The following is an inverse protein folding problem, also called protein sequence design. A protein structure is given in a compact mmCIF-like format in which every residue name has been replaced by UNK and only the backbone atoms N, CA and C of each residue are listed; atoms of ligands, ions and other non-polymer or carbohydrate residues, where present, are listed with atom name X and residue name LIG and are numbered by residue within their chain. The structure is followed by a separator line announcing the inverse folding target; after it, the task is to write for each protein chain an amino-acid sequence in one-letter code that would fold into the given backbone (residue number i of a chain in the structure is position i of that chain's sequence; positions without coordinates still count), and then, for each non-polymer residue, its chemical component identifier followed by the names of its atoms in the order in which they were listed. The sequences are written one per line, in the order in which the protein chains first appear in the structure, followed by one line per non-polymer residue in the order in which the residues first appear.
data_IF_672489492584
#
_entry.id   IF_672489492584
#
_cell.length_a   1.000
_cell.length_b   1.000
_cell.length_c   1.000
_cell.angle_alpha   90.00
_cell.angle_beta   90.00
_cell.angle_gamma   90.00
#
_symmetry.space_group_name_H-M   'P 1'
#
loop_
_entity.id
_entity.type
_entity.pdbx_description
1 polymer ?
#
# COMPACT_ATOMS: atom_id res chain seq x y z
N UNK A 1 -61.74 -1.84 31.26
CA UNK A 1 -60.98 -2.59 31.34
C UNK A 1 -60.46 -3.55 30.13
N UNK A 2 -59.78 -3.20 29.26
CA UNK A 2 -58.67 -4.03 28.17
C UNK A 2 -57.69 -3.76 28.04
N UNK A 3 -56.50 -4.99 28.22
CA UNK A 3 -55.53 -4.69 28.37
C UNK A 3 -54.51 -4.40 26.81
N UNK A 4 -54.17 -3.42 27.03
CA UNK A 4 -52.95 -2.92 26.16
C UNK A 4 -51.45 -3.68 26.00
N UNK A 5 -51.26 -4.96 25.31
CA UNK A 5 -50.43 -5.78 25.21
C UNK A 5 -49.51 -5.49 23.30
N UNK A 6 -48.54 -4.28 23.57
CA UNK A 6 -47.19 -4.32 23.14
C UNK A 6 -46.98 -4.78 21.62
N UNK A 7 -46.68 -3.90 20.99
CA UNK A 7 -46.19 -4.01 19.56
C UNK A 7 -44.74 -3.89 19.32
N UNK A 8 -43.70 -3.84 20.19
CA UNK A 8 -42.30 -3.44 20.60
C UNK A 8 -42.12 -5.29 19.94
N UNK A 9 -42.33 -6.23 19.78
CA UNK A 9 -41.49 -7.55 19.23
C UNK A 9 -41.03 -7.78 17.79
N UNK A 10 -42.14 -6.89 16.83
CA UNK A 10 -41.40 -7.22 15.35
C UNK A 10 -40.44 -6.41 14.95
N UNK A 11 -40.14 -4.78 15.29
CA UNK A 11 -39.38 -4.12 14.92
C UNK A 11 -37.51 -4.29 15.18
N UNK A 12 -37.44 -5.53 16.43
CA UNK A 12 -35.80 -5.68 16.63
C UNK A 12 -36.01 -6.74 15.13
N UNK A 13 -36.64 -7.67 14.85
CA UNK A 13 -36.20 -8.56 13.92
C UNK A 13 -35.73 -8.12 12.74
N UNK A 14 -36.53 -7.14 12.29
CA UNK A 14 -36.16 -6.40 10.86
C UNK A 14 -34.90 -5.41 11.25
N UNK A 15 -34.12 -5.03 12.18
CA UNK A 15 -32.57 -4.34 12.44
C UNK A 15 -31.59 -5.77 11.98
N UNK A 16 -32.24 -6.37 12.74
CA UNK A 16 -30.82 -7.51 12.39
C UNK A 16 -30.49 -8.47 11.20
N UNK A 17 -31.87 -8.36 10.17
CA UNK A 17 -31.45 -9.10 9.15
C UNK A 17 -30.56 -8.00 8.07
N UNK A 18 -30.69 -6.57 8.32
CA UNK A 18 -29.53 -5.80 7.59
C UNK A 18 -28.49 -5.46 7.45
N UNK A 19 -28.22 -5.65 8.89
CA UNK A 19 -26.96 -6.11 9.57
C UNK A 19 -26.12 -7.31 8.52
N UNK A 20 -26.48 -8.33 8.00
CA UNK A 20 -25.92 -9.46 7.79
C UNK A 20 -25.35 -9.03 6.21
N UNK A 21 -26.15 -8.25 5.82
CA UNK A 21 -26.37 -8.33 4.08
C UNK A 21 -25.19 -7.37 3.87
N UNK A 22 -25.10 -6.63 4.53
CA UNK A 22 -24.01 -5.20 4.25
C UNK A 22 -22.43 -5.95 4.95
N UNK A 23 -22.27 -6.69 5.68
CA UNK A 23 -20.86 -7.15 5.90
C UNK A 23 -20.71 -8.07 4.70
N UNK A 24 -21.57 -8.88 3.92
CA UNK A 24 -21.36 -9.86 2.97
C UNK A 24 -21.11 -9.16 1.71
N UNK A 25 -21.57 -8.04 1.76
CA UNK A 25 -21.70 -7.16 0.36
C UNK A 25 -20.01 -6.06 0.46
N UNK A 26 -19.61 -5.82 1.85
CA UNK A 26 -18.79 -5.28 2.21
C UNK A 26 -17.02 -5.90 1.50
N UNK A 27 -17.47 -7.31 1.89
CA UNK A 27 -16.65 -8.59 1.91
C UNK A 27 -16.56 -8.87 0.33
N UNK A 28 -17.41 -9.00 -0.22
CA UNK A 28 -17.50 -9.31 -2.01
C UNK A 28 -16.63 -8.17 -2.53
N UNK A 29 -16.94 -6.80 -2.01
CA UNK A 29 -16.49 -5.31 -3.18
C UNK A 29 -15.13 -5.33 -2.71
N UNK A 30 -14.38 -5.44 -1.85
CA UNK A 30 -13.01 -5.93 -1.20
C UNK A 30 -12.15 -6.91 -1.82
N UNK A 31 -12.97 -8.23 -2.35
CA UNK A 31 -12.28 -9.50 -2.82
C UNK A 31 -12.21 -9.02 -4.78
N UNK A 32 -13.06 -8.02 -4.98
CA UNK A 32 -13.20 -7.66 -6.27
C UNK A 32 -12.18 -6.48 -6.17
N UNK A 33 -12.27 -6.03 -5.62
CA UNK A 33 -11.13 -4.30 -5.69
C UNK A 33 -9.95 -5.20 -6.02
N UNK A 34 -9.53 -6.36 -4.91
CA UNK A 34 -8.04 -6.80 -4.73
C UNK A 34 -7.23 -7.80 -6.12
N UNK A 35 -8.26 -8.37 -7.09
CA UNK A 35 -8.47 -9.06 -7.90
C UNK A 35 -7.94 -7.70 -8.92
N UNK A 36 -8.91 -6.73 -9.13
CA UNK A 36 -8.29 -5.37 -9.99
C UNK A 36 -7.07 -4.61 -10.15
N UNK A 37 -6.36 -4.62 -8.37
CA UNK A 37 -5.30 -4.36 -8.46
C UNK A 37 -4.06 -5.53 -8.35
N UNK A 38 -4.40 -6.58 -8.38
CA UNK A 38 -3.30 -8.02 -8.75
C UNK A 38 -3.58 -7.82 -10.23
N UNK A 39 -4.44 -7.69 -10.91
CA UNK A 39 -4.35 -7.24 -12.11
C UNK A 39 -3.68 -6.24 -12.78
N UNK A 40 -3.83 -5.50 -12.26
CA UNK A 40 -3.25 -3.80 -12.78
C UNK A 40 -1.48 -3.61 -12.10
N UNK A 41 -1.15 -4.09 -11.34
CA UNK A 41 -0.12 -4.79 -10.75
C UNK A 41 0.43 -5.40 -11.65
N UNK A 42 0.31 -6.36 -12.05
CA UNK A 42 0.78 -7.28 -12.83
C UNK A 42 0.86 -6.69 -15.05
N UNK A 43 -0.03 -6.48 -15.00
CA UNK A 43 0.16 -5.16 -16.13
C UNK A 43 1.31 -4.33 -16.22
N UNK A 44 1.16 -3.73 -15.09
CA UNK A 44 2.60 -2.13 -15.11
C UNK A 44 3.83 -3.14 -14.92
N UNK A 45 3.89 -4.17 -14.48
CA UNK A 45 5.23 -4.97 -14.35
C UNK A 45 5.68 -6.03 -15.22
N UNK A 46 5.04 -5.97 -16.12
CA UNK A 46 4.80 -6.70 -17.81
C UNK A 46 5.39 -6.08 -18.73
N UNK A 47 4.71 -4.57 -18.78
CA UNK A 47 4.78 -3.40 -19.54
C UNK A 47 6.44 -2.89 -19.46
N UNK A 48 7.63 -3.48 -20.30
CA UNK A 48 8.55 -2.49 -20.32
C UNK A 48 9.10 -1.70 -21.13
N UNK A 49 7.92 -0.96 -21.85
CA UNK A 49 7.95 0.43 -22.42
C UNK A 49 7.73 1.70 -22.01
N UNK A 50 7.98 1.71 -20.45
CA UNK A 50 7.93 3.03 -19.59
C UNK A 50 8.96 3.64 -19.76
N UNK A 51 9.00 5.22 -19.61
CA UNK A 51 10.11 5.62 -19.31
C UNK A 51 10.62 5.93 -18.36
N UNK A 52 11.98 5.47 -18.11
CA UNK A 52 12.07 5.29 -16.41
C UNK A 52 13.25 6.33 -16.41
N UNK A 53 12.35 7.30 -15.29
CA UNK A 53 13.64 8.33 -14.74
C UNK A 53 14.16 7.72 -13.61
N UNK A 54 16.13 8.31 -13.28
CA UNK A 54 16.70 7.82 -12.29
C UNK A 54 16.84 9.03 -11.25
N UNK A 55 17.18 8.69 -10.11
CA UNK A 55 17.99 9.22 -8.93
C UNK A 55 18.11 9.19 -7.54
N UNK A 56 19.40 9.65 -7.23
CA UNK A 56 20.24 8.65 -5.67
C UNK A 56 19.70 9.89 -4.72
N UNK A 57 19.75 9.04 -3.67
CA UNK A 57 19.81 10.29 -2.59
C UNK A 57 20.46 9.46 -1.54
N UNK A 58 21.17 9.93 -0.99
CA UNK A 58 22.05 9.53 0.33
C UNK A 58 21.79 10.75 1.61
N UNK A 59 21.94 10.17 3.08
CA UNK A 59 21.65 10.72 4.34
C UNK A 59 22.39 9.93 5.31
N UNK A 60 23.18 10.41 6.46
CA UNK A 60 23.15 9.86 7.40
C UNK A 60 22.41 9.23 8.26
N UNK A 61 22.02 8.10 8.75
CA UNK A 61 20.61 7.64 9.63
C UNK A 61 19.77 6.71 8.56
N UNK A 62 19.94 7.56 7.03
CA UNK A 62 18.92 6.66 6.30
C UNK A 62 19.11 5.60 5.18
N UNK A 63 19.99 5.53 4.17
CA UNK A 63 19.96 4.67 3.41
C UNK A 63 21.54 5.54 2.62
N UNK A 64 22.38 4.81 2.59
CA UNK A 64 23.82 4.73 2.13
C UNK A 64 24.18 4.70 0.70
N UNK A 65 23.17 3.70 -0.13
CA UNK A 65 23.03 3.76 -1.29
C UNK A 65 21.49 3.94 -2.37
N UNK A 66 20.49 5.15 -1.46
CA UNK A 66 19.27 5.24 -1.90
C UNK A 66 18.91 5.64 -3.07
N UNK A 67 18.19 4.96 -4.22
CA UNK A 67 17.84 5.01 -5.37
C UNK A 67 16.33 4.98 -5.61
N UNK A 68 16.11 5.79 -6.51
CA UNK A 68 14.72 6.45 -6.95
C UNK A 68 14.51 5.82 -8.65
N UNK A 69 13.23 5.19 -8.66
CA UNK A 69 12.82 4.80 -10.43
C UNK A 69 11.50 5.21 -10.29
N UNK A 70 11.51 6.34 -11.19
CA UNK A 70 10.42 6.73 -11.42
C UNK A 70 9.48 6.21 -13.37
N UNK A 71 8.35 5.45 -13.30
CA UNK A 71 8.63 4.83 -14.62
C UNK A 71 6.99 5.48 -14.62
N UNK A 72 7.01 5.87 -16.10
CA UNK A 72 6.21 6.71 -16.79
C UNK A 72 5.64 6.06 -17.73
N UNK A 73 3.74 6.13 -17.96
CA UNK A 73 3.35 6.06 -19.10
C UNK A 73 3.10 7.43 -19.55
N UNK A 74 3.94 7.71 -20.75
CA UNK A 74 4.01 9.23 -21.10
C UNK A 74 4.33 10.22 -20.14
N UNK A 75 3.79 10.74 -19.38
CA UNK A 75 3.81 11.80 -18.41
C UNK A 75 3.75 11.04 -16.78
N UNK A 76 2.51 10.29 -17.03
CA UNK A 76 1.85 10.19 -15.73
C UNK A 76 2.95 8.93 -15.10
N UNK A 77 3.04 9.19 -13.82
CA UNK A 77 3.57 8.12 -12.90
C UNK A 77 2.76 7.14 -12.42
N UNK A 78 3.25 5.85 -13.17
CA UNK A 78 2.25 4.34 -12.86
C UNK A 78 2.74 3.92 -11.99
N UNK A 79 4.50 3.78 -11.59
CA UNK A 79 5.49 3.06 -10.69
C UNK A 79 6.39 4.44 -9.84
N UNK A 80 6.21 4.43 -9.12
CA UNK A 80 7.61 4.69 -8.25
C UNK A 80 8.37 3.55 -7.66
N UNK A 81 9.82 2.99 -7.68
CA UNK A 81 10.56 2.29 -7.41
C UNK A 81 12.03 3.15 -6.45
N UNK A 82 11.56 2.48 -5.06
CA UNK A 82 13.03 2.89 -4.06
C UNK A 82 13.39 1.51 -3.40
N UNK A 83 14.68 2.13 -3.58
CA UNK A 83 15.70 1.01 -2.89
C UNK A 83 16.87 1.90 -2.01
N UNK A 84 17.17 1.06 -1.36
CA UNK A 84 18.21 1.32 -0.81
C UNK A 84 18.64 0.15 0.26
N UNK A 85 20.02 0.47 0.96
CA UNK A 85 20.55 -0.35 2.19
C UNK A 85 21.18 0.34 3.32
N UNK A 86 21.15 0.36 4.34
CA UNK A 86 22.08 0.08 5.47
C UNK A 86 22.67 -1.01 6.43
N UNK A 87 23.69 -0.78 6.75
CA UNK A 87 24.02 -2.16 7.03
C UNK A 87 24.32 -3.25 6.42
N UNK A 88 23.49 -4.37 7.88
CA UNK A 88 23.45 -5.47 6.56
C UNK A 88 21.66 -5.51 5.58
N UNK A 89 21.18 -4.67 6.21
CA UNK A 89 19.49 -4.78 5.61
C UNK A 89 19.42 -4.17 4.33
N UNK A 90 19.05 -4.66 2.90
CA UNK A 90 18.60 -4.12 2.12
C UNK A 90 16.83 -3.28 2.01
N UNK A 91 16.42 -2.62 1.38
CA UNK A 91 15.23 -2.46 1.12
C UNK A 91 14.67 -2.15 -0.38
N UNK A 92 13.18 -2.84 -0.84
CA UNK A 92 12.92 -2.47 -2.13
C UNK A 92 11.60 -1.84 -1.39
N UNK A 93 11.03 -0.65 -1.61
CA UNK A 93 9.49 -0.66 -1.90
C UNK A 93 9.10 0.24 -3.30
N UNK A 94 7.78 -0.53 -3.85
CA UNK A 94 7.38 -0.36 -5.02
C UNK A 94 5.93 0.66 -4.92
N UNK A 95 5.47 1.46 -5.25
CA UNK A 95 4.64 2.27 -5.02
C UNK A 95 4.22 2.27 -6.29
N UNK A 96 2.41 1.95 -6.58
CA UNK A 96 1.99 1.73 -8.10
C UNK A 96 1.07 2.93 -7.95
N UNK A 97 0.49 3.50 -9.11
CA UNK A 97 -0.02 4.91 -9.47
C UNK A 97 -1.44 4.27 -10.45
N UNK A 98 -2.51 5.09 -10.27
CA UNK A 98 -3.33 5.17 -11.14
C UNK A 98 -3.94 6.27 -10.88
N UNK A 99 -4.37 7.67 -12.18
CA UNK A 99 -4.90 8.63 -11.83
C UNK A 99 -4.23 9.31 -10.74
N UNK A 100 -2.57 9.35 -10.39
CA UNK A 100 -2.12 10.21 -9.65
C UNK A 100 -2.54 9.41 -8.27
N UNK A 101 -3.02 8.28 -7.70
CA UNK A 101 -3.50 7.83 -6.61
C UNK A 101 -2.47 6.45 -6.47
N UNK A 102 -2.18 6.43 -5.54
CA UNK A 102 -1.63 4.94 -4.67
C UNK A 102 -2.39 3.83 -4.73
N UNK A 103 -2.26 3.05 -5.10
CA UNK A 103 -3.44 1.63 -5.27
C UNK A 103 -2.92 0.41 -4.59
N UNK A 104 -1.43 0.29 -4.69
CA UNK A 104 -0.48 -0.42 -4.45
C UNK A 104 0.28 -0.04 -3.86
N UNK A 105 1.18 -1.16 -2.33
CA UNK A 105 2.15 -1.05 -2.07
C UNK A 105 2.92 -2.02 -1.96
N UNK A 106 4.05 -2.52 -2.43
CA UNK A 106 5.00 -3.80 -2.14
C UNK A 106 6.17 -3.32 -1.49
N UNK A 107 6.52 -3.86 -0.19
CA UNK A 107 7.73 -3.96 0.21
C UNK A 107 8.46 -5.08 0.49
N UNK A 108 9.83 -5.28 0.02
CA UNK A 108 10.30 -6.42 0.55
C UNK A 108 11.79 -5.89 1.07
N UNK A 109 11.96 -6.50 2.55
CA UNK A 109 13.20 -6.38 3.30
C UNK A 109 14.06 -7.24 3.15
N UNK A 110 15.17 -7.43 2.82
CA UNK A 110 16.36 -7.95 2.80
C UNK A 110 17.49 -8.50 3.62
N UNK A 111 17.07 -9.22 4.56
CA UNK A 111 18.97 -9.02 5.37
C UNK A 111 19.02 -10.57 6.52
N UNK A 112 20.05 -9.83 6.60
CA UNK A 112 20.75 -11.35 8.13
C UNK A 112 22.11 -10.91 8.34
N UNK A 113 22.15 -11.60 9.08
CA UNK A 113 23.50 -11.86 10.27
C UNK A 113 24.86 -12.43 9.34
N UNK A 114 25.57 -11.45 9.60
CA UNK A 114 26.85 -12.05 9.12
C UNK A 114 26.98 -14.04 9.23
N UNK A 115 27.30 -14.58 7.95
CA UNK A 115 27.11 -15.80 8.18
C UNK A 115 25.93 -16.52 8.44
N UNK A 116 24.84 -15.70 8.77
CA UNK A 116 23.48 -16.77 8.59
C UNK A 116 22.54 -16.41 7.66
N UNK A 117 21.23 -17.11 7.62
CA UNK A 117 19.98 -17.20 6.60
C UNK A 117 19.60 -15.60 5.71
N UNK A 118 19.73 -15.58 4.65
CA UNK A 118 19.19 -14.40 4.39
C UNK A 118 17.58 -14.48 4.83
N UNK A 119 17.01 -13.37 5.58
CA UNK A 119 15.33 -13.32 5.93
C UNK A 119 14.97 -12.61 4.45
N UNK A 120 13.66 -12.73 4.53
CA UNK A 120 13.32 -12.11 3.37
C UNK A 120 12.12 -11.18 4.63
N UNK A 121 11.24 -10.20 4.48
CA UNK A 121 9.82 -9.59 4.74
C UNK A 121 9.27 -8.98 3.68
N UNK A 122 7.89 -9.22 3.59
CA UNK A 122 7.49 -8.48 2.48
C UNK A 122 6.19 -8.59 3.23
N UNK A 123 5.73 -6.99 2.65
CA UNK A 123 4.61 -6.28 2.86
C UNK A 123 4.08 -5.89 1.60
N UNK A 124 2.15 -6.31 1.50
CA UNK A 124 1.57 -5.77 0.48
C UNK A 124 0.51 -4.78 1.48
N UNK A 125 0.25 -3.72 0.64
CA UNK A 125 -1.08 -2.76 0.86
C UNK A 125 -1.65 -2.59 -0.29
N UNK A 126 -3.32 -2.97 0.39
CA UNK A 126 -3.86 -2.61 -0.96
C UNK A 126 -4.83 -1.33 -0.78
N UNK A 127 -4.89 -0.62 -1.58
CA UNK A 127 -5.46 0.83 -1.43
C UNK A 127 -6.91 1.06 -2.25
N UNK A 128 -8.14 1.11 -1.49
CA UNK A 128 -8.71 2.04 -2.35
C UNK A 128 -9.57 2.80 -1.94
N UNK A 129 -9.58 4.52 -2.54
CA UNK A 129 -10.86 5.44 -1.66
C UNK A 129 -9.62 6.05 -1.06
N UNK A 130 -8.18 5.90 -0.81
CA UNK A 130 -7.11 6.69 -0.47
C UNK A 130 -7.44 5.92 1.07
N UNK A 131 -7.81 4.54 1.23
CA UNK A 131 -7.87 3.41 2.52
C UNK A 131 -6.83 2.62 2.34
N UNK A 132 -6.32 1.92 3.01
CA UNK A 132 -5.94 0.69 3.30
C UNK A 132 -6.75 -0.40 3.25
N UNK A 133 -7.39 -0.81 2.12
CA UNK A 133 -8.53 -2.09 2.40
C UNK A 133 -7.73 -3.44 3.42
N UNK A 134 -6.33 -3.99 2.84
CA UNK A 134 -5.63 -4.62 3.30
C UNK A 134 -4.20 -4.42 3.67
N UNK A 135 -3.90 -5.53 4.65
CA UNK A 135 -2.73 -5.01 4.67
C UNK A 135 -1.78 -6.49 4.91
N UNK A 136 -0.66 -7.08 4.45
CA UNK A 136 -0.36 -8.74 4.66
C UNK A 136 0.83 -7.94 4.68
N UNK A 137 1.53 -9.27 5.47
CA UNK A 137 2.80 -9.68 5.79
C UNK A 137 3.16 -11.14 5.39
N UNK A 138 3.96 -11.14 4.29
CA UNK A 138 4.12 -12.72 3.30
C UNK A 138 2.44 -13.22 3.08
N UNK A 139 2.16 -13.91 3.58
CA UNK A 139 0.83 -14.47 3.48
C UNK A 139 -0.27 -13.93 4.59
N UNK A 140 0.11 -13.80 5.15
CA UNK A 140 -1.07 -13.17 6.51
C UNK A 140 -1.44 -11.88 6.44
N UNK A 141 -2.59 -11.96 6.52
CA UNK A 141 -3.26 -10.62 6.80
C UNK A 141 -3.01 -9.69 8.26
N UNK A 142 -2.98 -8.62 8.35
CA UNK A 142 -2.33 -8.41 9.68
C UNK A 142 -3.13 -6.48 9.78
N UNK A 143 -3.53 -6.14 11.51
CA UNK A 143 -4.06 -5.19 11.45
C UNK A 143 -3.12 -3.82 10.44
N UNK A 144 -4.29 -2.86 10.25
CA UNK A 144 -3.30 -1.55 9.77
C UNK A 144 -2.68 -0.88 10.34
N UNK A 145 -2.07 -0.82 11.01
CA UNK A 145 -1.02 0.27 11.50
C UNK A 145 -0.07 1.72 11.17
N UNK A 146 0.42 2.36 11.56
CA UNK A 146 1.25 3.52 11.96
C UNK A 146 1.90 3.54 10.42
N UNK A 147 2.68 2.14 10.47
CA UNK A 147 3.62 1.94 8.92
C UNK A 147 2.86 2.03 7.85
N UNK A 148 1.64 1.72 7.54
CA UNK A 148 0.74 1.60 6.63
C UNK A 148 0.16 2.86 5.84
N UNK A 149 -0.14 3.58 7.13
CA UNK A 149 -0.34 5.13 7.32
C UNK A 149 0.98 5.94 6.59
N UNK A 150 2.50 5.87 7.34
CA UNK A 150 3.56 6.20 6.99
C UNK A 150 3.59 6.21 5.09
N UNK A 151 3.75 4.95 4.84
CA UNK A 151 3.75 4.69 3.86
C UNK A 151 2.76 4.82 2.53
N UNK A 152 2.01 5.12 3.14
CA UNK A 152 1.13 6.09 1.82
C UNK A 152 1.38 7.17 2.04
N UNK A 153 1.37 8.08 2.83
CA UNK A 153 2.10 9.70 3.31
C UNK A 153 2.86 9.76 2.08
N UNK A 154 4.18 9.09 2.51
CA UNK A 154 5.50 8.46 1.16
C UNK A 154 4.78 9.09 0.34
N UNK A 155 4.03 7.70 -0.06
CA UNK A 155 3.81 7.59 -1.76
C UNK A 155 2.88 8.47 -2.28
N UNK A 156 2.40 9.56 -1.50
CA UNK A 156 1.68 10.71 -1.78
C UNK A 156 2.71 12.09 -2.11
N UNK A 157 3.59 11.88 -1.11
CA UNK A 157 5.01 12.76 -0.96
C UNK A 157 5.78 13.19 -1.81
N UNK A 158 6.01 11.60 -2.18
CA UNK A 158 7.21 11.10 -3.60
C UNK A 158 6.32 11.82 -5.18
N UNK A 159 4.93 11.95 -5.10
CA UNK A 159 4.57 12.17 -6.47
C UNK A 159 5.19 13.96 -6.81
N UNK A 160 5.13 14.40 -5.43
CA UNK A 160 5.73 15.87 -5.81
C UNK A 160 7.02 16.20 -5.79
N UNK A 161 7.71 15.02 -5.26
CA UNK A 161 9.12 14.95 -4.90
C UNK A 161 9.96 15.27 -6.25
N UNK A 162 9.21 14.23 -7.33
CA UNK A 162 9.62 14.16 -8.78
C UNK A 162 9.89 15.48 -9.07
N UNK A 163 9.38 16.45 -9.01
CA UNK A 163 9.55 18.07 -9.45
C UNK A 163 10.52 18.77 -9.15
N UNK A 164 10.33 18.84 -7.25
CA UNK A 164 11.58 19.22 -6.73
C UNK A 164 13.00 18.71 -6.25
N UNK A 165 13.01 17.81 -6.68
CA UNK A 165 13.89 16.69 -5.97
C UNK A 165 14.43 16.75 -4.91
N UNK A 166 13.56 16.79 -3.65
CA UNK A 166 13.62 16.79 -2.21
C UNK A 166 13.40 15.41 -1.87
N UNK A 167 14.12 14.29 -2.47
CA UNK A 167 13.83 13.00 -2.45
C UNK A 167 13.95 12.31 -1.11
N UNK A 168 15.01 13.61 -0.01
CA UNK A 168 16.13 13.34 1.23
C UNK A 168 15.11 13.45 2.45
N UNK A 169 14.53 14.75 1.89
CA UNK A 169 13.41 15.61 3.47
C UNK A 169 11.97 14.24 3.07
N UNK A 170 11.76 13.89 1.75
CA UNK A 170 10.50 12.85 2.36
C UNK A 170 10.70 11.21 2.65
N UNK A 171 11.99 10.61 1.92
CA UNK A 171 11.91 9.27 2.22
C UNK A 171 12.89 9.63 3.86
N UNK A 172 13.20 10.19 4.69
CA UNK A 172 14.44 10.38 5.58
C UNK A 172 14.16 11.42 6.83
N UNK A 173 13.31 12.10 6.65
CA UNK A 173 12.36 12.84 7.97
C UNK A 173 11.45 12.64 8.03
N UNK A 174 11.16 11.30 8.32
CA UNK A 174 9.70 10.61 8.93
C UNK A 174 9.58 9.64 10.35
#
# INVERSE_FOLDING_TARGET
MYPMTRPIFVLALLISLISSCANAQQKKSEVAAIEDIRTAFKDINSNNTYKVEKYTYEAAGCADDGRLEYYLDKQQIVKIKESGSSNDVSSTTEYYYRDGRVFFIYQLIAGGVANGELQKTEFRIYVKDGKAIRFMQGQEIIPVYSKTTNMMETAVKLLKARTTKNFKEVLCDN
#
